data_IF_133150297404
#
_entry.id   IF_133150297404
#
_cell.length_a   1.000
_cell.length_b   1.000
_cell.length_c   1.000
_cell.angle_alpha   90.00
_cell.angle_beta   90.00
_cell.angle_gamma   90.00
#
_symmetry.space_group_name_H-M   'P 1'
#
loop_
_entity.id
_entity.type
_entity.pdbx_description
1 polymer ?
#
# COMPACT_ATOMS: atom_id res chain seq x y z
N UNK A 1 10.71 3.97 -28.26
CA UNK A 1 11.10 2.36 -27.96
C UNK A 1 11.00 2.60 -26.49
N UNK A 2 12.08 3.46 -26.11
CA UNK A 2 12.26 2.69 -24.37
C UNK A 2 10.74 3.20 -23.74
N UNK A 3 10.45 4.53 -24.03
CA UNK A 3 8.43 4.76 -23.43
C UNK A 3 7.29 4.37 -23.70
N UNK A 4 8.14 3.45 -24.73
CA UNK A 4 6.82 2.09 -25.39
C UNK A 4 6.80 0.78 -24.23
N UNK A 5 8.49 0.40 -24.14
CA UNK A 5 8.91 -0.62 -23.24
C UNK A 5 8.14 -0.19 -21.78
N UNK A 6 8.58 0.88 -21.58
CA UNK A 6 8.37 0.81 -19.62
C UNK A 6 6.12 1.27 -19.77
N UNK A 7 6.03 1.88 -20.65
CA UNK A 7 4.40 2.24 -20.64
C UNK A 7 4.26 0.40 -20.42
N UNK A 8 4.58 -0.78 -21.93
CA UNK A 8 4.32 -2.01 -22.07
C UNK A 8 4.15 -2.71 -20.26
N UNK A 9 5.43 -2.81 -19.53
CA UNK A 9 6.17 -3.28 -18.79
C UNK A 9 5.06 -3.01 -17.51
N UNK A 10 4.40 -1.54 -17.26
CA UNK A 10 3.68 -1.26 -16.38
C UNK A 10 2.03 -1.45 -16.45
N UNK A 11 1.82 -1.58 -17.39
CA UNK A 11 -0.06 -2.26 -18.16
C UNK A 11 0.33 -3.86 -17.89
N UNK A 12 1.68 -4.53 -18.26
CA UNK A 12 1.36 -5.86 -18.56
C UNK A 12 2.05 -6.61 -17.02
N UNK A 13 2.43 -5.96 -16.66
CA UNK A 13 3.17 -7.35 -15.31
C UNK A 13 2.81 -6.90 -13.85
N UNK A 14 2.16 -5.36 -14.06
CA UNK A 14 1.27 -4.70 -12.39
C UNK A 14 2.83 -4.85 -12.01
N UNK A 15 3.01 -2.96 -11.60
CA UNK A 15 3.88 -2.85 -10.69
C UNK A 15 4.40 -3.58 -8.98
N UNK A 16 2.55 -4.01 -8.48
CA UNK A 16 2.61 -4.09 -7.28
C UNK A 16 3.38 -5.68 -6.83
N UNK A 17 3.35 -6.74 -7.98
CA UNK A 17 4.02 -7.76 -8.00
C UNK A 17 4.78 -7.93 -8.05
N UNK A 18 5.60 -7.35 -9.34
CA UNK A 18 7.30 -7.13 -9.17
C UNK A 18 8.45 -7.29 -7.98
N UNK A 19 9.05 -8.02 -8.24
CA UNK A 19 10.37 -8.11 -7.06
C UNK A 19 11.48 -7.02 -7.54
N UNK A 20 12.16 -6.62 -6.70
CA UNK A 20 13.01 -5.88 -7.58
C UNK A 20 14.00 -6.79 -8.31
N UNK A 21 14.79 -8.42 -7.63
CA UNK A 21 15.06 -9.04 -8.81
C UNK A 21 14.33 -9.33 -9.83
N UNK A 22 12.57 -9.57 -10.21
CA UNK A 22 12.63 -9.48 -11.31
C UNK A 22 12.29 -8.22 -12.19
N UNK A 23 12.13 -6.94 -11.71
CA UNK A 23 12.60 -5.59 -12.03
C UNK A 23 13.99 -5.39 -13.09
N UNK A 24 15.16 -5.79 -12.17
CA UNK A 24 16.42 -5.97 -12.74
C UNK A 24 16.92 -6.85 -13.92
N UNK A 25 16.17 -7.90 -14.15
CA UNK A 25 16.50 -9.28 -15.02
C UNK A 25 15.38 -8.54 -16.09
N UNK A 26 14.78 -8.44 -15.99
CA UNK A 26 13.53 -7.53 -17.23
C UNK A 26 14.04 -7.13 -18.08
N UNK A 27 14.52 -5.47 -17.50
CA UNK A 27 15.14 -4.71 -17.74
C UNK A 27 16.99 -5.19 -18.22
N UNK A 28 17.53 -5.88 -17.63
CA UNK A 28 18.68 -6.16 -18.27
C UNK A 28 19.18 -7.69 -19.43
N UNK A 29 17.65 -8.06 -19.40
CA UNK A 29 17.34 -8.68 -20.54
C UNK A 29 16.86 -7.75 -21.75
N UNK A 30 16.11 -6.44 -21.72
CA UNK A 30 15.92 -5.43 -22.85
C UNK A 30 17.24 -5.25 -23.00
N UNK A 31 18.31 -4.53 -22.28
CA UNK A 31 18.97 -3.74 -22.26
C UNK A 31 20.76 -5.00 -23.23
N UNK A 32 20.20 -6.33 -22.82
CA UNK A 32 20.98 -7.16 -23.53
C UNK A 32 20.52 -7.47 -25.26
N UNK A 33 19.46 -7.29 -25.43
CA UNK A 33 18.90 -7.32 -26.67
C UNK A 33 19.48 -5.73 -27.30
N UNK A 34 19.63 -5.04 -26.87
CA UNK A 34 20.24 -3.85 -27.51
C UNK A 34 18.96 -3.12 -27.55
N UNK A 35 18.00 -2.99 -27.22
CA UNK A 35 16.71 -1.85 -27.05
C UNK A 35 16.38 -0.95 -26.58
N UNK A 36 18.05 -1.13 -25.30
CA UNK A 36 17.70 -0.11 -24.00
C UNK A 36 19.55 -0.10 -23.94
N UNK A 37 19.87 0.93 -23.80
CA UNK A 37 21.32 1.55 -23.65
C UNK A 37 21.49 1.10 -22.46
N UNK A 38 22.59 0.84 -21.13
CA UNK A 38 23.32 0.94 -19.93
C UNK A 38 22.62 1.91 -18.85
N UNK A 39 22.51 3.24 -19.53
CA UNK A 39 22.50 4.33 -18.87
C UNK A 39 20.87 4.09 -19.19
N UNK A 40 20.01 3.85 -19.98
CA UNK A 40 18.28 4.16 -19.52
C UNK A 40 17.97 2.31 -18.89
N UNK A 41 18.45 1.71 -18.78
CA UNK A 41 17.87 0.73 -18.21
C UNK A 41 18.75 0.84 -16.31
N UNK A 42 19.11 1.19 -16.13
CA UNK A 42 19.76 1.48 -14.84
C UNK A 42 18.12 3.07 -14.18
N UNK A 43 18.43 4.22 -15.48
CA UNK A 43 17.05 4.51 -14.98
C UNK A 43 15.66 4.17 -14.85
N UNK A 44 15.54 3.32 -15.41
CA UNK A 44 14.24 2.22 -15.15
C UNK A 44 14.45 1.44 -14.37
N UNK A 45 14.96 0.69 -14.10
CA UNK A 45 15.28 0.26 -13.03
C UNK A 45 14.64 0.96 -11.55
N UNK A 46 15.45 2.00 -11.11
CA UNK A 46 15.22 2.91 -10.20
C UNK A 46 13.98 2.92 -10.10
N UNK A 47 13.05 4.27 -11.33
CA UNK A 47 11.72 4.21 -11.74
C UNK A 47 11.10 3.02 -11.25
N UNK A 48 11.28 1.92 -11.75
CA UNK A 48 10.64 1.10 -11.17
C UNK A 48 10.03 0.20 -9.92
N UNK A 49 11.38 0.63 -9.68
CA UNK A 49 11.14 0.59 -7.48
C UNK A 49 10.94 1.34 -6.70
N UNK A 50 10.58 2.40 -7.29
CA UNK A 50 10.40 3.60 -6.49
C UNK A 50 8.58 3.78 -6.82
N UNK A 51 8.11 3.60 -7.99
CA UNK A 51 6.98 3.51 -8.45
C UNK A 51 6.28 2.53 -7.90
N UNK A 52 6.73 1.00 -8.04
CA UNK A 52 6.32 -0.01 -7.20
C UNK A 52 6.01 -0.34 -5.82
N UNK A 53 7.10 0.74 -4.79
CA UNK A 53 6.99 1.21 -3.59
C UNK A 53 5.68 2.09 -3.30
N UNK A 54 5.64 3.39 -4.13
CA UNK A 54 4.49 3.90 -3.59
C UNK A 54 2.92 3.30 -4.32
N UNK A 55 2.86 2.27 -5.18
CA UNK A 55 1.62 1.64 -5.47
C UNK A 55 1.48 0.78 -4.45
N UNK A 56 2.36 0.14 -3.67
CA UNK A 56 2.14 -0.79 -2.67
C UNK A 56 1.89 -0.07 -1.52
N UNK A 57 2.36 1.54 -1.69
CA UNK A 57 1.29 1.96 -0.05
C UNK A 57 0.50 2.63 -0.61
N UNK A 58 -0.11 3.48 -1.41
CA UNK A 58 -1.40 3.60 -2.09
C UNK A 58 -2.02 2.58 -1.72
N UNK A 59 -2.01 0.83 -2.09
CA UNK A 59 -2.93 -0.23 -2.15
C UNK A 59 -3.45 -0.49 -1.00
N UNK A 60 -1.77 -0.41 0.14
CA UNK A 60 -2.30 -0.90 1.51
C UNK A 60 -3.02 0.26 2.21
N UNK A 61 -3.34 1.67 1.59
CA UNK A 61 -3.99 2.64 2.11
C UNK A 61 -5.06 2.36 1.66
N UNK A 62 -5.65 2.38 0.53
CA UNK A 62 -6.78 1.85 0.02
C UNK A 62 -7.39 0.83 0.79
N UNK A 63 -6.91 -0.27 0.64
CA UNK A 63 -7.52 -1.58 1.81
C UNK A 63 -7.81 -1.29 3.00
N UNK A 64 -6.62 -0.55 3.84
CA UNK A 64 -7.36 -0.28 5.27
C UNK A 64 -8.33 0.64 5.12
N UNK A 65 -8.32 1.53 4.24
CA UNK A 65 -9.71 2.54 3.88
C UNK A 65 -11.22 1.86 4.24
N UNK A 66 -10.73 0.75 3.02
CA UNK A 66 -11.67 0.01 2.30
C UNK A 66 -12.31 -0.92 3.53
N UNK A 67 -11.59 -1.48 4.27
CA UNK A 67 -11.64 -2.49 5.59
C UNK A 67 -12.62 -1.68 6.47
N UNK A 68 -11.78 -0.42 6.90
CA UNK A 68 -12.53 0.82 8.11
C UNK A 68 -13.91 1.00 7.57
N UNK A 69 -13.98 1.28 6.76
CA UNK A 69 -15.81 1.42 6.16
C UNK A 69 -16.21 0.30 5.96
N UNK A 70 -16.31 -0.72 5.85
CA UNK A 70 -16.86 -1.78 6.09
C UNK A 70 -17.54 -2.44 7.23
N UNK A 71 -16.26 -2.46 8.03
CA UNK A 71 -16.24 -2.81 9.79
C UNK A 71 -17.21 -1.72 10.25
N UNK A 72 -17.41 -0.29 10.01
CA UNK A 72 -18.31 0.80 10.14
C UNK A 72 -19.94 0.19 9.98
N UNK A 73 -19.89 -0.30 8.44
CA UNK A 73 -21.11 -0.13 8.07
C UNK A 73 -21.52 -1.71 8.90
N UNK A 74 -21.03 -2.67 9.31
CA UNK A 74 -21.23 -3.88 9.70
C UNK A 74 -21.61 -3.36 11.22
N UNK A 75 -21.93 -2.40 11.71
CA UNK A 75 -21.83 -1.57 12.85
C UNK A 75 -20.66 -2.32 13.88
N UNK A 76 -19.85 -2.51 13.70
CA UNK A 76 -18.80 -2.97 14.30
C UNK A 76 -18.00 -2.31 15.27
N UNK A 77 -18.20 -1.69 16.52
CA UNK A 77 -17.36 -0.75 16.95
C UNK A 77 -16.21 -1.47 17.46
N UNK A 78 -15.12 -0.43 17.22
CA UNK A 78 -14.14 0.11 17.09
C UNK A 78 -13.30 -0.45 18.85
N UNK A 79 -12.02 -0.93 18.79
CA UNK A 79 -11.69 -1.23 20.21
C UNK A 79 -11.21 0.10 21.11
N UNK A 80 -11.13 0.99 20.63
CA UNK A 80 -11.49 2.44 21.05
C UNK A 80 -12.32 3.15 21.47
N UNK A 81 -13.40 2.77 20.63
CA UNK A 81 -14.91 3.28 21.22
C UNK A 81 -15.25 2.16 22.48
N UNK A 82 -14.87 0.82 22.66
CA UNK A 82 -15.51 0.08 23.68
C UNK A 82 -14.42 0.72 24.66
N UNK A 83 -13.08 0.54 24.74
CA UNK A 83 -12.48 1.45 25.89
C UNK A 83 -13.00 2.45 26.28
N UNK A 84 -13.15 3.57 25.14
CA UNK A 84 -14.00 5.01 25.80
C UNK A 84 -15.23 4.68 26.63
N UNK A 85 -15.89 4.04 26.10
CA UNK A 85 -17.33 3.72 26.52
C UNK A 85 -17.09 2.89 28.25
N UNK A 86 -16.47 1.90 28.09
CA UNK A 86 -15.42 1.54 29.28
C UNK A 86 -15.41 2.49 30.57
N UNK A 87 -14.44 3.83 30.42
CA UNK A 87 -13.91 4.35 30.87
C UNK A 87 -15.07 5.74 31.43
N UNK A 88 -16.53 5.70 30.68
CA UNK A 88 -17.53 6.63 30.71
C UNK A 88 -18.23 5.97 32.37
N UNK A 89 -18.34 4.20 31.65
CA UNK A 89 -19.29 3.77 32.76
C UNK A 89 -18.15 3.48 33.69
N UNK A 90 -16.91 3.51 34.00
CA UNK A 90 -16.35 3.73 35.20
C UNK A 90 -16.47 4.68 36.18
N UNK A 91 -16.94 5.92 35.01
CA UNK A 91 -16.65 7.21 35.93
C UNK A 91 -18.11 7.61 36.48
N UNK A 92 -18.99 7.11 35.45
CA UNK A 92 -20.66 7.21 36.11
C UNK A 92 -20.61 6.46 37.23
N UNK A 93 -19.91 4.92 37.33
CA UNK A 93 -19.83 4.20 38.07
C UNK A 93 -19.74 4.93 39.42
N UNK A 94 -18.22 5.64 39.77
CA UNK A 94 -17.70 6.13 40.58
C UNK A 94 -18.53 7.17 41.09
N UNK A 95 -18.68 8.15 40.18
CA UNK A 95 -19.90 9.26 40.34
C UNK A 95 -21.41 8.96 40.99
N UNK A 96 -21.68 7.51 40.86
CA UNK A 96 -22.66 7.08 41.45
C UNK A 96 -22.76 6.94 43.13
N UNK A 97 -21.88 5.94 43.31
CA UNK A 97 -20.74 5.51 44.61
C UNK A 97 -20.80 6.76 45.43
N UNK A 98 -20.68 7.98 44.92
CA UNK A 98 -20.48 9.00 45.75
C UNK A 98 -21.95 9.78 46.29
N UNK A 99 -22.49 9.46 45.80
CA UNK A 99 -23.71 10.15 45.79
C UNK A 99 -24.78 9.62 47.26
N UNK A 100 -24.27 8.10 47.90
CA UNK A 100 -24.61 7.77 49.02
C UNK A 100 -23.82 7.26 49.79
#
# INVERSE_FOLDING_TARGET
MFEFIKKAIFIGAGLASMTADKIEETVNEIVKKGDLTEKQGRELIQELKERSTKVRKELSEKIEKVVNETLQKLNMPTRKEIEELKARIEQLEKAGEKKE
#
